data_IF_339183483873
#
_entry.id   IF_339183483873
#
_cell.length_a   1.000
_cell.length_b   1.000
_cell.length_c   1.000
_cell.angle_alpha   90.00
_cell.angle_beta   90.00
_cell.angle_gamma   90.00
#
_symmetry.space_group_name_H-M   'P 1'
#
loop_
_entity.id
_entity.type
_entity.pdbx_description
1 polymer ?
#
# COMPACT_ATOMS: atom_id res chain seq x y z
N UNK A 1 12.42 40.65 -54.55
CA UNK A 1 13.38 39.02 -54.44
C UNK A 1 12.52 38.15 -54.89
N UNK A 2 13.18 36.94 -55.22
CA UNK A 2 11.96 36.09 -55.72
C UNK A 2 11.41 34.80 -54.72
N UNK A 3 10.35 34.98 -55.01
CA UNK A 3 9.76 33.45 -54.17
C UNK A 3 10.08 32.12 -55.04
N UNK A 4 10.36 31.39 -54.62
CA UNK A 4 10.39 29.77 -55.17
C UNK A 4 9.16 28.92 -54.71
N UNK A 5 7.82 28.74 -55.31
CA UNK A 5 7.36 27.58 -55.03
C UNK A 5 7.79 26.63 -56.75
N UNK A 6 7.23 25.32 -56.06
CA UNK A 6 7.08 24.03 -56.59
C UNK A 6 7.84 23.20 -56.23
N UNK A 7 7.52 21.76 -55.81
CA UNK A 7 5.68 21.30 -55.31
C UNK A 7 7.01 19.87 -56.53
N UNK A 8 6.12 18.71 -55.31
CA UNK A 8 5.29 17.49 -55.93
C UNK A 8 5.29 16.41 -54.65
N UNK A 9 3.88 15.84 -55.16
CA UNK A 9 2.75 15.08 -54.49
C UNK A 9 3.29 14.04 -54.75
N UNK A 10 3.22 12.70 -53.93
CA UNK A 10 3.26 11.32 -54.41
C UNK A 10 2.57 10.85 -53.08
N UNK A 11 2.20 9.15 -52.95
CA UNK A 11 1.18 8.73 -53.42
C UNK A 11 0.52 8.27 -52.70
N UNK A 12 -1.61 8.68 -51.85
CA UNK A 12 -1.69 7.33 -51.09
C UNK A 12 -2.49 6.70 -51.95
N UNK A 13 -2.81 5.41 -52.21
CA UNK A 13 -3.97 4.87 -52.76
C UNK A 13 -4.35 3.51 -52.18
N UNK A 14 -5.56 3.21 -51.36
CA UNK A 14 -6.20 2.83 -52.25
C UNK A 14 -6.09 1.31 -51.36
N UNK A 15 -6.91 0.77 -50.54
CA UNK A 15 -7.90 -0.83 -50.61
C UNK A 15 -8.90 -0.25 -49.30
N UNK A 16 -10.19 0.02 -49.56
CA UNK A 16 -11.02 -0.48 -49.08
C UNK A 16 -11.62 -1.68 -50.00
N UNK A 17 -12.81 -2.02 -49.34
CA UNK A 17 -13.44 -3.67 -50.08
C UNK A 17 -13.07 -4.68 -49.44
N UNK A 18 -14.21 -5.90 -49.16
CA UNK A 18 -15.29 -5.79 -49.24
C UNK A 18 -15.81 -6.96 -48.17
N UNK A 19 -17.10 -6.48 -47.83
CA UNK A 19 -17.77 -7.56 -46.76
C UNK A 19 -19.11 -7.13 -47.43
N UNK A 20 -19.59 -8.16 -48.52
CA UNK A 20 -20.82 -8.33 -49.00
C UNK A 20 -20.82 -10.08 -48.76
N UNK A 21 -21.31 -10.54 -47.65
CA UNK A 21 -23.13 -10.96 -48.15
C UNK A 21 -23.09 -12.08 -48.39
N UNK A 22 -23.62 -13.24 -47.29
CA UNK A 22 -24.04 -14.58 -48.09
C UNK A 22 -25.28 -14.82 -46.66
N UNK A 23 -26.30 -14.46 -46.84
CA UNK A 23 -27.38 -14.68 -46.46
C UNK A 23 -28.63 -16.07 -47.15
N UNK A 24 -28.50 -17.23 -46.56
CA UNK A 24 -29.10 -18.00 -47.37
C UNK A 24 -30.93 -18.39 -46.42
N UNK A 25 -31.35 -18.33 -47.65
CA UNK A 25 -32.92 -18.62 -47.82
C UNK A 25 -33.89 -20.27 -48.39
N UNK A 26 -34.24 -20.55 -47.24
CA UNK A 26 -35.79 -21.28 -47.26
C UNK A 26 -35.30 -22.65 -48.08
N UNK A 27 -35.82 -23.77 -47.82
CA UNK A 27 -37.51 -23.86 -47.06
C UNK A 27 -37.34 -25.08 -46.47
N UNK A 28 -38.47 -25.19 -45.43
CA UNK A 28 -39.33 -25.37 -45.87
C UNK A 28 -41.02 -25.37 -44.41
N UNK A 29 -42.00 -24.81 -44.96
CA UNK A 29 -43.32 -24.33 -44.12
C UNK A 29 -43.81 -25.04 -43.00
N UNK A 30 -44.59 -24.64 -42.15
CA UNK A 30 -45.52 -24.49 -41.84
C UNK A 30 -46.08 -23.07 -40.92
N UNK A 31 -47.10 -22.25 -41.34
CA UNK A 31 -48.18 -21.48 -40.77
C UNK A 31 -48.35 -21.75 -39.65
N UNK A 32 -49.01 -21.13 -38.39
CA UNK A 32 -49.35 -19.94 -38.83
C UNK A 32 -48.97 -19.07 -37.45
N UNK A 33 -49.06 -17.80 -37.08
CA UNK A 33 -49.23 -16.70 -35.81
C UNK A 33 -50.31 -17.16 -34.64
N UNK A 34 -50.30 -15.91 -33.41
CA UNK A 34 -49.18 -15.22 -33.02
C UNK A 34 -49.51 -15.99 -31.51
N UNK A 35 -48.77 -16.07 -30.61
CA UNK A 35 -48.99 -15.57 -28.97
C UNK A 35 -47.91 -15.08 -28.37
N UNK A 36 -48.10 -13.80 -27.89
CA UNK A 36 -46.77 -12.98 -27.23
C UNK A 36 -46.56 -14.13 -25.46
N UNK A 37 -45.80 -14.32 -25.81
CA UNK A 37 -44.97 -14.89 -23.72
C UNK A 37 -43.97 -13.98 -23.44
N UNK A 38 -44.47 -12.72 -22.66
CA UNK A 38 -43.58 -12.00 -21.90
C UNK A 38 -43.32 -13.57 -20.17
N UNK A 39 -41.90 -13.72 -20.09
CA UNK A 39 -41.76 -14.25 -18.97
C UNK A 39 -42.14 -13.77 -17.65
N UNK A 40 -43.10 -14.46 -16.98
CA UNK A 40 -43.46 -14.35 -15.78
C UNK A 40 -43.71 -15.57 -15.35
N UNK A 41 -43.05 -16.69 -14.19
CA UNK A 41 -43.12 -17.73 -13.22
C UNK A 41 -42.61 -17.02 -11.91
N UNK A 42 -43.36 -17.40 -11.12
CA UNK A 42 -43.15 -17.00 -9.71
C UNK A 42 -42.72 -18.60 -9.02
N UNK A 43 -42.04 -18.07 -7.82
CA UNK A 43 -42.02 -19.02 -6.82
C UNK A 43 -41.94 -20.26 -6.16
N UNK A 44 -41.03 -20.44 -5.55
CA UNK A 44 -41.00 -21.35 -4.43
C UNK A 44 -40.01 -20.97 -3.47
N UNK A 45 -40.41 -20.50 -2.34
CA UNK A 45 -39.66 -20.46 -1.23
C UNK A 45 -38.90 -21.54 -0.64
N UNK A 46 -37.72 -21.14 -0.17
CA UNK A 46 -36.67 -22.00 1.12
C UNK A 46 -35.83 -21.69 2.13
N UNK A 47 -36.42 -21.04 2.94
CA UNK A 47 -36.20 -20.53 4.41
C UNK A 47 -35.65 -21.68 4.95
N UNK A 48 -34.46 -21.60 5.52
CA UNK A 48 -33.56 -22.91 5.77
C UNK A 48 -33.07 -21.72 7.60
N UNK A 49 -33.69 -21.60 8.45
CA UNK A 49 -33.35 -21.00 9.67
C UNK A 49 -33.05 -22.68 10.15
N UNK A 50 -31.66 -22.63 10.92
CA UNK A 50 -31.37 -23.73 11.57
C UNK A 50 -30.74 -22.79 13.34
N UNK A 51 -31.74 -22.84 14.04
CA UNK A 51 -31.51 -22.72 15.40
C UNK A 51 -31.70 -24.13 16.07
N UNK A 52 -30.49 -24.50 17.09
CA UNK A 52 -30.82 -25.08 17.78
C UNK A 52 -29.77 -25.04 18.81
N UNK A 53 -30.49 -24.46 20.60
CA UNK A 53 -29.93 -24.15 21.38
C UNK A 53 -29.84 -24.99 22.56
N UNK A 54 -28.81 -24.70 23.37
CA UNK A 54 -28.72 -25.71 24.81
C UNK A 54 -28.08 -27.30 24.58
N UNK A 55 -27.13 -27.66 24.95
CA UNK A 55 -26.68 -27.61 26.34
C UNK A 55 -25.36 -27.68 26.97
N UNK A 56 -25.00 -26.86 27.91
CA UNK A 56 -23.69 -27.12 28.86
C UNK A 56 -22.87 -28.86 28.55
N UNK A 57 -21.58 -28.59 28.67
CA UNK A 57 -20.48 -29.29 29.73
C UNK A 57 -19.79 -28.35 30.03
N UNK A 58 -19.63 -27.82 31.91
CA UNK A 58 -18.43 -27.41 32.13
C UNK A 58 -17.32 -28.73 32.39
N UNK A 59 -15.83 -28.10 32.72
CA UNK A 59 -14.67 -29.15 33.05
C UNK A 59 -13.70 -28.32 33.12
N UNK A 60 -13.96 -28.21 34.31
CA UNK A 60 -12.60 -27.57 35.19
C UNK A 60 -11.47 -28.62 35.49
N UNK A 61 -10.64 -28.34 34.88
CA UNK A 61 -9.09 -28.24 35.81
C UNK A 61 -8.37 -27.76 35.19
N UNK A 62 -7.34 -27.10 36.08
CA UNK A 62 -5.75 -26.44 36.51
C UNK A 62 -4.87 -27.14 35.73
N UNK A 63 -3.47 -26.27 35.24
CA UNK A 63 -2.15 -26.82 35.44
C UNK A 63 -1.75 -25.24 35.76
N UNK A 64 -1.50 -24.79 37.02
CA UNK A 64 -0.75 -23.69 37.61
C UNK A 64 0.94 -24.22 37.24
N UNK A 65 1.66 -23.28 36.89
CA UNK A 65 2.93 -22.81 37.73
C UNK A 65 3.89 -21.61 37.82
N UNK A 66 3.77 -21.04 38.35
CA UNK A 66 4.42 -19.62 38.53
C UNK A 66 5.36 -19.87 39.17
N UNK A 67 6.82 -19.13 39.23
CA UNK A 67 7.27 -18.81 40.21
C UNK A 67 8.51 -17.86 39.30
N UNK A 68 8.93 -16.49 39.83
CA UNK A 68 9.66 -15.85 41.09
C UNK A 68 10.95 -16.12 40.97
N UNK A 69 11.77 -14.71 40.85
CA UNK A 69 11.67 -13.78 41.82
C UNK A 69 13.03 -12.80 41.46
N UNK A 70 12.52 -11.83 41.63
CA UNK A 70 13.51 -10.61 42.84
C UNK A 70 14.88 -10.29 42.16
N UNK A 71 15.20 -8.90 41.46
CA UNK A 71 15.83 -7.66 43.13
C UNK A 71 16.88 -8.04 43.09
N UNK A 72 17.51 -6.74 42.96
CA UNK A 72 18.27 -6.08 44.13
C UNK A 72 19.66 -4.91 43.82
N UNK A 73 19.67 -4.12 44.96
CA UNK A 73 20.15 -2.64 44.61
C UNK A 73 21.18 -2.52 45.22
N UNK A 74 21.91 -1.73 45.37
CA UNK A 74 23.39 -0.90 46.48
C UNK A 74 24.23 -0.94 45.90
N UNK A 75 25.37 0.08 45.61
CA UNK A 75 25.97 0.71 46.60
C UNK A 75 27.60 0.74 46.18
N UNK A 76 28.54 1.92 46.33
CA UNK A 76 29.30 2.43 46.99
C UNK A 76 30.83 2.55 46.19
N UNK A 77 31.47 3.85 46.36
CA UNK A 77 32.36 4.34 46.85
C UNK A 77 34.44 4.12 46.47
N UNK A 78 35.08 4.86 45.80
CA UNK A 78 35.64 5.63 46.75
C UNK A 78 36.77 6.88 46.12
N UNK A 79 36.95 7.95 45.87
CA UNK A 79 38.32 8.74 46.32
C UNK A 79 39.73 9.40 45.04
N UNK A 80 39.77 9.56 44.51
CA UNK A 80 40.89 10.90 45.03
C UNK A 80 40.97 11.76 43.87
N UNK A 81 41.45 13.31 44.28
CA UNK A 81 42.09 14.00 43.32
C UNK A 81 43.04 14.35 42.85
N UNK A 82 43.05 15.32 41.76
CA UNK A 82 44.38 15.86 41.27
C UNK A 82 44.05 16.78 40.61
N UNK A 83 44.13 18.25 40.50
CA UNK A 83 43.90 19.40 39.07
C UNK A 83 45.11 19.47 37.96
N UNK A 84 44.67 19.08 37.19
CA UNK A 84 45.32 19.98 36.02
C UNK A 84 44.74 20.69 34.86
N UNK A 85 44.77 21.63 34.38
CA UNK A 85 44.26 22.38 33.47
C UNK A 85 45.45 22.09 31.80
N UNK A 86 43.72 21.29 30.78
CA UNK A 86 44.57 21.74 29.74
C UNK A 86 43.67 22.00 28.90
N UNK A 87 43.34 22.94 27.57
CA UNK A 87 42.63 22.81 26.90
C UNK A 87 43.44 22.22 25.59
N UNK A 88 42.24 21.38 24.98
CA UNK A 88 42.72 20.41 24.15
C UNK A 88 41.41 19.52 23.33
N UNK A 89 39.83 20.28 23.56
CA UNK A 89 38.59 19.96 22.95
C UNK A 89 38.89 19.38 21.44
N UNK A 90 39.81 18.61 20.94
CA UNK A 90 39.52 17.68 19.62
C UNK A 90 38.45 16.34 19.85
N UNK A 91 37.21 17.01 19.35
CA UNK A 91 35.57 16.40 19.25
C UNK A 91 35.75 15.39 18.28
N UNK A 92 36.73 14.03 19.26
CA UNK A 92 36.83 13.17 18.49
C UNK A 92 35.33 12.68 19.00
N UNK A 93 34.50 12.09 17.65
CA UNK A 93 33.23 11.68 17.75
C UNK A 93 33.20 10.17 17.91
N UNK A 94 32.53 10.20 19.09
CA UNK A 94 32.06 8.50 19.58
C UNK A 94 31.02 8.36 18.64
N UNK A 95 31.58 6.99 18.09
CA UNK A 95 30.15 6.75 17.52
C UNK A 95 29.05 6.75 17.75
N UNK A 96 27.89 7.24 17.24
CA UNK A 96 26.61 7.16 17.78
C UNK A 96 26.06 5.44 17.94
N UNK A 97 25.85 5.29 18.47
CA UNK A 97 25.19 3.71 18.89
C UNK A 97 24.40 3.85 17.86
N UNK A 98 23.44 3.72 16.68
CA UNK A 98 22.63 4.16 15.82
C UNK A 98 21.66 2.70 16.51
N UNK A 99 20.72 3.43 17.17
CA UNK A 99 19.27 2.82 17.31
C UNK A 99 18.56 2.82 16.52
N UNK A 100 18.58 3.09 15.31
CA UNK A 100 17.49 2.99 14.18
C UNK A 100 18.31 3.26 12.68
N UNK A 101 19.46 2.01 12.58
CA UNK A 101 20.51 2.31 11.39
C UNK A 101 19.93 2.09 9.74
N UNK A 102 18.66 1.64 9.73
CA UNK A 102 17.57 2.56 8.84
C UNK A 102 16.39 2.86 8.50
N UNK A 103 16.36 4.28 9.52
CA UNK A 103 15.68 5.08 9.53
C UNK A 103 15.89 5.87 8.49
N UNK A 104 15.43 6.56 7.68
CA UNK A 104 15.18 7.21 6.95
C UNK A 104 15.15 9.18 6.82
N UNK A 105 15.98 9.51 6.40
CA UNK A 105 16.49 11.35 7.01
C UNK A 105 15.19 12.28 5.93
N UNK A 106 14.23 12.68 6.98
CA UNK A 106 13.01 13.48 6.40
C UNK A 106 13.17 14.55 5.98
N UNK A 107 14.74 15.08 5.92
CA UNK A 107 15.12 16.13 4.83
C UNK A 107 15.33 15.58 3.61
N UNK A 108 15.68 14.53 3.17
CA UNK A 108 15.91 13.64 1.62
C UNK A 108 14.82 13.85 0.98
N UNK A 109 13.22 14.00 1.72
CA UNK A 109 12.12 13.42 0.60
C UNK A 109 11.79 15.00 0.35
N UNK A 110 11.90 15.04 -0.95
CA UNK A 110 11.28 15.89 -1.82
C UNK A 110 9.59 16.57 -1.61
N UNK A 111 9.29 17.98 -1.77
CA UNK A 111 7.96 18.04 -1.37
C UNK A 111 7.16 18.75 -2.12
N UNK A 112 6.25 18.30 -3.07
CA UNK A 112 5.63 17.02 -2.52
C UNK A 112 6.87 15.80 -3.26
N UNK A 113 6.82 15.00 -2.43
CA UNK A 113 7.31 13.41 -2.79
C UNK A 113 5.96 12.30 -3.73
N UNK A 114 6.16 12.14 -4.59
CA UNK A 114 5.47 11.16 -5.20
C UNK A 114 5.95 9.65 -5.54
N UNK A 115 4.77 8.63 -4.74
CA UNK A 115 5.24 7.57 -5.26
C UNK A 115 4.89 6.46 -6.08
N UNK A 116 4.75 5.56 -5.83
CA UNK A 116 4.42 5.01 -7.88
C UNK A 116 3.96 3.69 -7.48
N UNK A 117 3.12 2.94 -7.78
CA UNK A 117 2.57 1.61 -7.37
C UNK A 117 2.22 0.98 -8.79
N UNK A 118 2.60 -0.42 -9.03
CA UNK A 118 2.35 -1.10 -10.12
C UNK A 118 1.00 -2.43 -9.58
N UNK A 119 0.19 -2.36 -10.09
CA UNK A 119 -0.88 -3.53 -9.94
C UNK A 119 -2.32 -2.63 -10.31
N UNK A 120 -3.31 -3.92 -10.13
CA UNK A 120 -4.45 -3.84 -10.06
C UNK A 120 -5.18 -3.78 -9.07
N UNK A 121 -6.21 -2.57 -8.81
CA UNK A 121 -6.94 -2.36 -7.48
C UNK A 121 -5.93 -1.88 -6.50
N UNK A 122 -4.71 -0.91 -7.16
CA UNK A 122 -4.11 -0.27 -6.25
C UNK A 122 -4.07 1.31 -6.17
N UNK A 123 -3.99 1.89 -5.95
CA UNK A 123 -3.47 3.64 -6.04
C UNK A 123 -2.44 3.63 -7.19
N UNK A 124 -2.69 4.08 -8.26
CA UNK A 124 -1.64 4.21 -9.04
C UNK A 124 -0.16 5.34 -8.45
N UNK A 125 -0.51 6.20 -7.79
CA UNK A 125 0.10 7.26 -7.00
C UNK A 125 -0.17 7.31 -5.37
N UNK A 126 0.68 7.75 -4.67
CA UNK A 126 0.53 8.18 -3.49
C UNK A 126 1.47 9.31 -3.33
N UNK A 127 0.48 10.67 -2.98
CA UNK A 127 1.54 11.86 -3.13
C UNK A 127 1.78 12.28 -1.62
N UNK A 128 3.16 12.63 -1.04
CA UNK A 128 3.54 13.01 0.63
C UNK A 128 3.79 13.93 0.40
N UNK A 129 2.92 15.06 1.37
CA UNK A 129 3.57 16.56 1.20
C UNK A 129 3.86 16.99 2.96
N UNK A 130 4.66 17.76 3.30
CA UNK A 130 5.60 18.26 4.41
C UNK A 130 5.45 19.88 4.41
N UNK A 131 4.48 20.34 4.70
CA UNK A 131 4.10 21.68 4.87
C UNK A 131 3.90 22.63 5.79
N UNK A 132 4.67 21.86 7.06
CA UNK A 132 3.93 21.94 8.34
C UNK A 132 3.45 20.95 9.35
N UNK A 133 2.93 20.56 8.04
CA UNK A 133 1.56 19.19 8.74
C UNK A 133 2.18 18.17 7.44
N UNK A 134 2.16 16.90 7.89
CA UNK A 134 2.47 15.56 6.83
C UNK A 134 0.96 15.01 6.49
N UNK A 135 0.64 15.41 4.84
CA UNK A 135 -0.52 14.72 4.49
C UNK A 135 0.40 13.75 3.49
N UNK A 136 -0.71 12.50 3.42
CA UNK A 136 -0.70 11.58 2.28
C UNK A 136 -2.26 11.90 1.45
N UNK A 137 -1.85 11.62 -0.02
CA UNK A 137 -2.80 12.13 -0.81
C UNK A 137 -3.13 10.81 -1.99
N UNK A 138 -4.09 10.20 -2.17
CA UNK A 138 -4.25 9.31 -2.83
C UNK A 138 -5.15 9.43 -4.11
N UNK A 139 -4.60 9.89 -5.07
CA UNK A 139 -5.42 10.37 -6.16
C UNK A 139 -5.91 9.51 -6.85
N UNK A 140 -7.38 10.02 -7.35
CA UNK A 140 -8.48 8.71 -8.07
C UNK A 140 -8.30 9.96 -9.31
N UNK A 141 -8.79 8.90 -10.43
CA UNK A 141 -8.84 9.60 -11.97
C UNK A 141 -9.97 10.86 -11.92
N UNK A 142 -11.43 10.52 -10.88
CA UNK A 142 -12.04 11.85 -10.05
C UNK A 142 -11.69 12.40 -9.39
N UNK A 143 -11.03 13.77 -9.02
CA UNK A 143 -10.85 14.34 -7.96
C UNK A 143 -11.61 14.13 -6.59
N UNK A 144 -12.93 14.07 -7.12
CA UNK A 144 -13.55 13.92 -5.90
C UNK A 144 -13.78 13.37 -5.27
N UNK A 145 -12.93 11.76 -5.91
CA UNK A 145 -13.01 10.46 -5.34
C UNK A 145 -11.82 10.42 -4.81
N UNK A 146 -10.69 11.25 -4.89
CA UNK A 146 -9.28 11.57 -4.19
C UNK A 146 -9.33 11.51 -2.59
N UNK A 147 -8.68 10.49 -1.84
CA UNK A 147 -8.33 10.49 -0.05
C UNK A 147 -6.96 11.29 0.16
N UNK A 148 -7.58 12.25 1.38
CA UNK A 148 -6.51 12.46 2.13
C UNK A 148 -6.26 12.43 3.28
N UNK A 149 -5.22 12.09 3.96
CA UNK A 149 -5.05 11.89 5.57
C UNK A 149 -3.55 12.49 5.53
N UNK A 150 -4.29 13.13 7.29
CA UNK A 150 -3.09 13.49 8.04
C UNK A 150 -2.65 12.31 8.34
N UNK A 151 -0.87 12.56 8.77
CA UNK A 151 -0.27 11.30 9.12
C UNK A 151 1.13 12.08 9.82
N UNK A 152 1.03 10.85 10.57
CA UNK A 152 3.15 11.01 11.64
C UNK A 152 3.80 10.25 11.27
N UNK A 153 4.72 10.72 11.26
CA UNK A 153 6.21 10.20 11.08
C UNK A 153 6.97 9.89 12.62
N UNK A 154 7.20 8.69 12.55
CA UNK A 154 8.03 8.35 14.09
C UNK A 154 9.19 7.07 13.55
N UNK A 155 10.02 7.61 14.40
CA UNK A 155 10.96 6.55 14.34
C UNK A 155 11.14 5.17 15.64
N UNK A 156 10.98 4.19 15.28
CA UNK A 156 10.79 3.14 15.81
C UNK A 156 11.47 1.54 16.13
N UNK A 157 12.02 0.96 16.72
CA UNK A 157 12.73 -0.05 16.76
C UNK A 157 13.23 -0.71 15.65
N UNK A 158 14.27 -1.62 15.42
CA UNK A 158 14.46 -1.55 13.69
C UNK A 158 13.45 -3.18 13.94
N UNK A 159 12.37 -3.14 12.38
CA UNK A 159 11.10 -4.61 12.57
C UNK A 159 11.78 -4.86 10.93
N UNK A 160 11.94 -6.09 11.07
CA UNK A 160 11.59 -6.73 10.02
C UNK A 160 9.73 -6.81 9.27
N UNK A 161 9.68 -6.78 8.20
CA UNK A 161 8.64 -6.82 7.08
C UNK A 161 9.10 -7.62 5.82
N UNK A 162 7.85 -8.55 5.59
CA UNK A 162 8.03 -8.79 4.16
C UNK A 162 6.97 -7.45 3.07
N UNK A 163 7.55 -7.74 1.79
CA UNK A 163 7.08 -6.56 0.68
C UNK A 163 7.14 -7.45 -0.67
N UNK A 164 6.02 -6.81 -1.53
CA UNK A 164 6.46 -7.49 -2.85
C UNK A 164 7.11 -6.06 -3.30
N UNK A 165 7.89 -6.84 -4.40
CA UNK A 165 8.56 -5.91 -4.93
C UNK A 165 8.30 -5.24 -5.67
N UNK A 166 8.59 -3.92 -5.94
CA UNK A 166 8.08 -3.06 -7.11
C UNK A 166 8.15 -3.59 -8.44
N UNK A 167 9.91 -3.97 -8.38
CA UNK A 167 10.52 -4.35 -9.53
C UNK A 167 9.79 -5.45 -10.14
N UNK A 168 8.96 -6.65 -9.39
CA UNK A 168 8.60 -7.71 -9.50
C UNK A 168 9.40 -8.95 -9.33
N UNK A 169 10.35 -8.83 -8.98
CA UNK A 169 11.36 -9.50 -8.10
C UNK A 169 10.74 -10.43 -7.00
N UNK A 170 9.53 -10.28 -6.96
CA UNK A 170 8.85 -11.69 -6.02
C UNK A 170 8.84 -10.89 -4.56
N UNK A 171 8.66 -11.48 -3.79
CA UNK A 171 8.68 -11.23 -2.12
C UNK A 171 10.17 -11.43 -1.73
N UNK A 172 10.23 -10.03 -0.26
CA UNK A 172 11.47 -10.32 -0.09
C UNK A 172 11.44 -9.24 1.16
N UNK A 173 12.09 -10.02 2.17
CA UNK A 173 12.00 -8.97 4.14
C UNK A 173 13.07 -7.57 3.92
N UNK A 174 12.82 -6.43 4.28
CA UNK A 174 13.29 -5.60 4.31
C UNK A 174 13.31 -5.54 5.91
N UNK A 175 14.56 -4.21 6.76
CA UNK A 175 14.34 -4.01 7.54
C UNK A 175 13.77 -2.34 7.43
N UNK A 176 13.25 -1.42 8.41
CA UNK A 176 12.35 -0.25 8.44
C UNK A 176 12.74 0.10 10.23
N UNK A 177 12.99 1.09 10.07
CA UNK A 177 13.16 2.25 11.25
C UNK A 177 12.27 3.07 11.23
N UNK A 178 11.33 3.76 9.94
CA UNK A 178 10.43 5.17 9.62
C UNK A 178 9.51 4.47 9.60
N UNK A 179 8.58 4.73 10.76
CA UNK A 179 6.85 4.67 10.55
C UNK A 179 6.27 5.76 10.27
N UNK A 180 5.44 5.67 9.10
CA UNK A 180 3.97 6.68 8.74
C UNK A 180 2.76 6.26 9.23
N UNK A 181 2.02 7.06 10.23
CA UNK A 181 0.63 6.67 10.58
C UNK A 181 -0.37 7.64 10.11
N UNK A 182 -1.23 7.04 9.22
CA UNK A 182 -2.39 7.71 8.70
C UNK A 182 -3.43 8.21 9.80
N UNK A 183 -3.26 9.09 10.73
CA UNK A 183 -4.16 9.64 11.73
C UNK A 183 -5.65 10.11 11.63
N UNK A 184 -5.76 10.92 10.72
CA UNK A 184 -7.07 11.52 10.05
C UNK A 184 -7.80 11.39 8.61
N UNK A 185 -8.73 11.13 8.36
CA UNK A 185 -8.85 11.38 7.13
C UNK A 185 -9.49 12.30 6.89
N UNK A 186 -9.00 13.43 5.95
CA UNK A 186 -9.42 15.04 5.56
C UNK A 186 -10.20 15.39 4.66
N UNK A 187 -10.08 14.43 3.20
CA UNK A 187 -10.56 14.87 2.21
C UNK A 187 -10.71 13.53 1.67
N UNK A 188 -12.10 13.14 1.19
CA UNK A 188 -13.09 11.69 0.39
C UNK A 188 -13.79 11.34 0.95
N UNK A 189 -14.17 10.25 0.48
CA UNK A 189 -15.20 9.38 0.48
C UNK A 189 -14.73 7.54 0.09
N UNK A 190 -13.78 7.33 -0.06
CA UNK A 190 -13.58 6.27 -0.89
C UNK A 190 -12.75 4.94 0.01
N UNK A 191 -12.26 5.96 0.65
CA UNK A 191 -11.08 5.10 1.34
C UNK A 191 -10.82 4.86 2.78
N UNK A 192 -11.28 3.63 3.45
CA UNK A 192 -10.89 3.91 4.66
C UNK A 192 -9.69 3.00 5.45
N UNK A 193 -8.91 4.18 5.24
CA UNK A 193 -7.09 3.75 5.64
C UNK A 193 -6.04 4.45 6.78
N UNK A 194 -7.50 5.21 7.76
CA UNK A 194 -7.08 5.78 9.10
C UNK A 194 -6.92 4.77 9.76
N UNK A 195 -5.65 4.96 10.65
CA UNK A 195 -5.06 3.83 11.13
C UNK A 195 -3.93 3.10 10.69
N UNK A 196 -3.84 3.01 9.31
CA UNK A 196 -2.87 2.25 8.42
C UNK A 196 -1.37 2.31 8.94
N UNK A 197 -1.01 2.07 9.01
CA UNK A 197 0.70 1.92 9.11
C UNK A 197 1.59 1.92 7.86
N UNK A 198 2.88 2.46 7.52
CA UNK A 198 3.38 2.57 6.40
C UNK A 198 5.25 2.75 6.57
N UNK A 199 5.96 2.61 5.79
CA UNK A 199 7.01 2.49 6.43
C UNK A 199 7.68 3.37 5.02
N UNK A 200 9.29 4.08 5.43
CA UNK A 200 9.65 4.45 4.48
C UNK A 200 11.16 3.69 4.84
N UNK A 201 12.00 3.56 3.32
CA UNK A 201 12.91 3.06 3.19
C UNK A 201 14.01 3.51 1.79
N UNK A 202 15.35 3.83 2.52
CA UNK A 202 15.72 3.75 0.99
C UNK A 202 15.97 2.21 0.76
N UNK A 203 15.71 2.05 -0.91
CA UNK A 203 15.79 0.89 -1.84
C UNK A 203 16.97 1.08 -2.37
N UNK A 204 17.09 -0.56 -2.69
CA UNK A 204 18.90 -1.04 -3.35
C UNK A 204 19.34 0.01 -4.61
N UNK A 205 18.36 0.65 -5.20
CA UNK A 205 18.63 2.14 -5.95
C UNK A 205 19.18 3.07 -5.72
N UNK A 206 19.16 3.10 -4.04
CA UNK A 206 19.63 4.53 -3.97
C UNK A 206 18.33 5.44 -4.07
N UNK A 207 17.10 5.21 -4.25
CA UNK A 207 15.82 6.36 -4.05
C UNK A 207 15.14 5.68 -2.67
N UNK A 208 13.51 6.37 -2.70
CA UNK A 208 12.86 6.34 -2.00
C UNK A 208 11.82 5.38 -2.03
N UNK A 209 11.62 4.38 -1.02
CA UNK A 209 10.22 3.80 -1.17
C UNK A 209 9.48 4.05 0.00
N UNK A 210 8.23 3.84 -0.94
CA UNK A 210 7.23 4.24 0.34
C UNK A 210 6.27 2.48 0.46
N UNK A 211 6.34 2.00 1.60
CA UNK A 211 5.96 0.78 1.70
C UNK A 211 4.28 0.96 2.38
N UNK A 212 3.63 0.25 1.92
CA UNK A 212 2.37 0.37 2.24
C UNK A 212 0.94 -0.61 2.78
N UNK A 213 0.14 -1.04 3.10
CA UNK A 213 -0.86 -2.01 3.35
C UNK A 213 -0.91 -2.46 2.00
N UNK A 214 -1.32 -3.62 1.30
CA UNK A 214 -2.12 -4.75 0.37
C UNK A 214 -3.37 -3.96 -0.24
N UNK A 215 -3.77 -2.91 -1.09
CA UNK A 215 -4.94 -3.14 -0.90
C UNK A 215 -5.82 -3.49 -2.23
N UNK A 216 -5.23 -4.27 -2.59
CA UNK A 216 -5.48 -5.22 -3.72
C UNK A 216 -6.48 -6.70 -3.09
N UNK A 217 -6.23 -6.60 -1.80
CA UNK A 217 -7.41 -7.41 -1.35
C UNK A 217 -7.28 -9.56 -1.52
N UNK A 218 -6.61 -9.39 -2.66
CA UNK A 218 -6.76 -11.17 -2.77
C UNK A 218 -4.87 -11.50 -2.92
N UNK A 219 -4.58 -11.99 -1.63
CA UNK A 219 -3.17 -12.33 -1.38
C UNK A 219 -3.13 -14.04 -0.98
N UNK A 220 -2.65 -14.41 -1.28
CA UNK A 220 -2.46 -16.46 -0.33
C UNK A 220 -2.76 -15.90 1.09
N UNK A 221 -3.20 -17.06 1.61
CA UNK A 221 -3.41 -17.07 2.95
C UNK A 221 -1.96 -16.68 3.62
N UNK A 222 -0.83 -17.30 3.13
CA UNK A 222 0.32 -16.98 3.78
C UNK A 222 1.45 -15.99 3.75
N UNK A 223 0.56 -14.96 2.74
CA UNK A 223 0.75 -13.62 2.28
C UNK A 223 0.16 -12.36 3.15
N UNK A 224 -0.61 -12.51 3.54
CA UNK A 224 -1.36 -11.62 4.60
C UNK A 224 -0.91 -10.05 5.05
N UNK A 225 0.01 -10.17 5.57
CA UNK A 225 1.26 -9.83 5.91
C UNK A 225 2.23 -8.99 4.87
N UNK A 226 2.09 -9.26 3.87
CA UNK A 226 3.01 -8.80 2.84
C UNK A 226 2.53 -7.29 2.13
N UNK A 227 3.36 -6.46 2.59
CA UNK A 227 2.93 -4.97 1.92
C UNK A 227 3.58 -4.65 0.86
N UNK A 228 3.00 -3.79 0.33
CA UNK A 228 3.48 -3.09 -1.40
C UNK A 228 4.65 -2.15 -0.95
N UNK A 229 5.35 -2.37 -2.31
CA UNK A 229 6.23 -1.02 -2.42
C UNK A 229 6.07 -0.08 -3.59
N UNK A 230 5.73 0.82 -3.03
CA UNK A 230 5.86 2.27 -4.13
C UNK A 230 6.68 3.02 -3.92
N UNK A 231 7.38 3.11 -5.57
CA UNK A 231 9.24 3.94 -5.68
C UNK A 231 8.78 5.40 -5.65
N UNK A 232 9.53 6.12 -5.75
CA UNK A 232 9.76 7.29 -5.68
C UNK A 232 10.07 7.67 -6.94
#
# INVERSE_FOLDING_TARGET
MLKKMSGIVLLAMICMLFLTGCNNKNETAKETKPSETTHTKQSSTSISKNNNSIKNAESTTSSSSSANSESVESSQSSSSAESSSRSTNSSESVPVNNVAPYAVDMTQIGNPATFTLSGVNVPPTIILENNGSMTLTFPASNPNYSNQFAAQVATIPTKEIRIFSNDGSGIRTVKVNTQITLTEHLVGNGMQAQGNMMYLINNKNGGLSLITPNYAGNVDPDQMDVMLEAVQ
#
